data_IF_701209916860
#
_entry.id   IF_701209916860
#
_cell.length_a   1.000
_cell.length_b   1.000
_cell.length_c   1.000
_cell.angle_alpha   90.00
_cell.angle_beta   90.00
_cell.angle_gamma   90.00
#
_symmetry.space_group_name_H-M   'P 1'
#
loop_
_entity.id
_entity.type
_entity.pdbx_description
1 polymer ?
#
# COMPACT_ATOMS: atom_id res chain seq x y z
N UNK A 1 -5.71 -9.12 15.60
CA UNK A 1 -5.32 -7.71 14.73
C UNK A 1 -6.09 -7.72 13.28
N UNK A 2 -6.49 -6.36 13.57
CA UNK A 2 -7.15 -6.28 12.06
C UNK A 2 -6.56 -5.42 11.27
N UNK A 3 -5.80 -6.07 9.78
CA UNK A 3 -5.54 -5.21 9.24
C UNK A 3 -6.39 -4.45 7.97
N UNK A 4 -6.36 -3.36 7.79
CA UNK A 4 -6.90 -2.61 6.69
C UNK A 4 -5.64 -1.83 5.57
N UNK A 5 -5.78 -2.45 4.36
CA UNK A 5 -5.28 -2.41 3.58
C UNK A 5 -5.96 -1.31 2.40
N UNK A 6 -5.33 -0.24 2.15
CA UNK A 6 -6.08 1.03 1.12
C UNK A 6 -5.32 1.45 -0.15
N UNK A 7 -6.09 1.28 -1.27
CA UNK A 7 -5.52 1.02 -2.45
C UNK A 7 -6.49 2.13 -3.27
N UNK A 8 -5.76 2.40 -4.28
CA UNK A 8 -6.30 3.38 -5.45
C UNK A 8 -6.29 3.28 -6.98
N UNK A 9 -6.18 1.89 -6.75
CA UNK A 9 -6.10 0.88 -8.47
C UNK A 9 -7.33 0.12 -8.09
N UNK A 10 -8.46 0.44 -9.04
CA UNK A 10 -10.20 -0.38 -8.87
C UNK A 10 -9.16 -1.97 -9.53
N UNK A 11 -8.22 -2.05 -10.35
CA UNK A 11 -8.10 -3.39 -10.94
C UNK A 11 -7.40 -4.28 -9.85
N UNK A 12 -6.99 -3.50 -8.72
CA UNK A 12 -6.00 -4.25 -7.22
C UNK A 12 -7.41 -5.59 -6.91
N UNK A 13 -8.63 -5.30 -6.73
CA UNK A 13 -9.89 -5.47 -6.47
C UNK A 13 -9.91 -6.57 -7.25
N UNK A 14 -10.35 -6.41 -8.86
CA UNK A 14 -10.77 -8.07 -9.31
C UNK A 14 -9.56 -8.23 -9.89
N UNK A 15 -8.06 -8.20 -9.92
CA UNK A 15 -7.26 -8.89 -10.01
C UNK A 15 -6.93 -10.19 -8.15
N UNK A 16 -7.27 -9.80 -7.24
CA UNK A 16 -7.50 -10.30 -5.83
C UNK A 16 -8.18 -11.28 -6.17
N UNK A 17 -9.31 -10.73 -6.65
CA UNK A 17 -11.19 -11.51 -6.69
C UNK A 17 -11.23 -12.80 -7.53
N UNK A 18 -10.62 -12.09 -8.89
CA UNK A 18 -10.82 -13.07 -10.25
C UNK A 18 -8.87 -13.65 -10.69
N UNK A 19 -8.55 -14.41 -9.67
CA UNK A 19 -6.91 -14.51 -9.85
C UNK A 19 -7.23 -15.41 -11.55
N UNK A 20 -8.26 -15.89 -11.91
CA UNK A 20 -8.02 -16.88 -13.19
C UNK A 20 -8.39 -16.02 -14.11
N UNK A 21 -9.06 -14.94 -14.36
CA UNK A 21 -8.78 -13.57 -15.23
C UNK A 21 -7.03 -12.94 -15.82
N UNK A 22 -6.48 -13.26 -14.81
CA UNK A 22 -5.09 -12.59 -14.93
C UNK A 22 -3.79 -13.68 -14.67
N UNK A 23 -3.72 -14.77 -15.42
CA UNK A 23 -3.07 -15.60 -15.57
C UNK A 23 -1.71 -15.26 -15.50
N UNK A 24 -1.28 -14.08 -16.04
CA UNK A 24 0.08 -13.82 -15.90
C UNK A 24 0.89 -12.70 -14.72
N UNK A 25 -0.68 -12.78 -13.82
CA UNK A 25 -0.39 -12.63 -12.27
C UNK A 25 -0.21 -13.70 -11.18
N UNK A 26 -0.68 -14.42 -11.87
CA UNK A 26 -1.23 -15.70 -10.87
C UNK A 26 -0.09 -15.77 -9.46
N UNK A 27 1.25 -16.04 -9.91
CA UNK A 27 2.32 -15.96 -9.29
C UNK A 27 2.35 -15.03 -8.32
N UNK A 28 2.19 -13.53 -8.52
CA UNK A 28 2.25 -12.58 -7.68
C UNK A 28 0.59 -12.60 -6.55
N UNK A 29 -0.04 -12.86 -7.30
CA UNK A 29 -1.34 -13.28 -6.30
C UNK A 29 -1.11 -13.99 -5.33
N UNK A 30 -0.73 -15.25 -5.84
CA UNK A 30 -0.46 -16.67 -4.87
C UNK A 30 0.62 -16.13 -3.71
N UNK A 31 1.44 -15.39 -4.07
CA UNK A 31 2.59 -14.69 -2.93
C UNK A 31 1.77 -13.76 -1.94
N UNK A 32 0.80 -13.11 -2.85
CA UNK A 32 -0.15 -12.06 -2.05
C UNK A 32 -1.04 -12.49 -1.19
N UNK A 33 -1.39 -13.79 -1.39
CA UNK A 33 -2.38 -14.43 -0.72
C UNK A 33 -1.87 -15.29 0.44
N UNK A 34 -0.70 -16.05 0.17
CA UNK A 34 -0.24 -16.59 1.11
C UNK A 34 0.33 -15.91 2.38
N UNK A 35 0.94 -14.37 1.80
CA UNK A 35 1.11 -13.53 3.00
C UNK A 35 0.04 -12.93 4.08
N UNK A 36 -1.35 -12.80 3.07
CA UNK A 36 -2.41 -12.30 3.49
C UNK A 36 -3.13 -13.50 4.81
N UNK A 37 -3.17 -14.86 4.47
CA UNK A 37 -3.18 -15.89 5.33
C UNK A 37 -2.58 -15.60 6.55
N UNK A 38 -1.67 -15.10 6.69
CA UNK A 38 -1.05 -14.27 8.05
C UNK A 38 -1.18 -13.97 9.11
N UNK A 39 -2.58 -13.16 9.09
CA UNK A 39 -3.51 -11.90 9.20
C UNK A 39 -4.96 -12.90 9.74
N UNK A 40 -4.84 -12.47 10.71
CA UNK A 40 -6.38 -13.18 11.49
C UNK A 40 -7.89 -12.48 10.70
N UNK A 41 -7.34 -11.11 10.45
CA UNK A 41 -8.43 -10.71 9.54
C UNK A 41 -7.53 -9.59 9.12
N UNK A 42 -8.42 -9.43 7.92
CA UNK A 42 -7.96 -8.32 6.89
C UNK A 42 -9.33 -7.69 5.92
N UNK A 43 -8.94 -6.53 5.46
CA UNK A 43 -9.49 -6.12 4.06
C UNK A 43 -8.93 -5.53 3.08
N UNK A 44 -9.49 -4.91 2.09
CA UNK A 44 -9.00 -3.83 1.33
C UNK A 44 -9.94 -2.77 1.06
N UNK A 45 -9.86 -1.80 1.24
CA UNK A 45 -10.64 -0.15 1.11
C UNK A 45 -10.01 0.16 -0.42
N UNK A 46 -10.85 0.90 -1.11
CA UNK A 46 -10.47 1.56 -2.25
C UNK A 46 -11.10 3.02 -1.79
N UNK A 47 -9.68 3.66 -1.93
CA UNK A 47 -10.15 5.08 -1.69
C UNK A 47 -9.33 6.51 -2.95
N UNK A 48 -9.98 6.74 -2.96
CA UNK A 48 -10.17 8.30 -4.14
C UNK A 48 -8.23 8.59 -3.76
N UNK A 49 -7.48 8.61 -4.40
CA UNK A 49 -6.20 9.21 -4.91
C UNK A 49 -5.80 10.73 -3.72
N UNK A 50 -7.12 11.50 -4.07
CA UNK A 50 -7.08 12.40 -2.88
C UNK A 50 -6.85 12.74 -1.64
N UNK A 51 -6.93 11.52 -1.42
CA UNK A 51 -6.59 11.63 0.42
C UNK A 51 -5.62 11.07 0.48
N UNK A 52 -4.85 10.32 -0.10
CA UNK A 52 -3.48 10.07 0.01
C UNK A 52 -2.02 10.53 -0.70
N UNK A 53 -2.03 11.82 -0.06
CA UNK A 53 -0.91 12.37 -0.47
C UNK A 53 0.65 11.97 0.28
N UNK A 54 0.45 11.55 1.60
CA UNK A 54 1.42 10.41 1.93
C UNK A 54 2.10 9.51 1.22
N UNK A 55 1.30 8.57 0.79
CA UNK A 55 1.52 7.22 0.27
C UNK A 55 1.51 7.30 -1.11
N UNK A 56 0.83 8.46 -1.54
CA UNK A 56 1.35 8.85 -3.16
C UNK A 56 3.11 9.35 -3.11
N UNK A 57 3.63 10.35 -2.20
CA UNK A 57 4.90 10.77 -1.85
C UNK A 57 5.72 10.26 -1.73
N UNK A 58 5.46 8.64 -1.03
CA UNK A 58 6.55 7.90 -0.59
C UNK A 58 6.44 6.87 -1.87
N UNK A 59 5.36 6.54 -2.69
CA UNK A 59 5.66 6.29 -3.92
C UNK A 59 6.66 6.46 -4.71
N UNK A 60 6.36 8.15 -4.78
CA UNK A 60 7.06 9.23 -6.04
C UNK A 60 8.55 9.08 -4.99
N UNK A 61 8.83 9.42 -4.19
CA UNK A 61 10.04 9.33 -3.59
C UNK A 61 11.18 8.89 -3.86
N UNK A 62 10.15 7.00 -4.23
CA UNK A 62 11.57 6.00 -4.05
C UNK A 62 11.20 5.79 -5.60
N UNK A 63 10.12 5.81 -6.46
CA UNK A 63 10.29 5.82 -8.42
C UNK A 63 11.10 6.82 -8.58
N UNK A 64 11.05 8.33 -8.25
CA UNK A 64 11.66 9.49 -8.50
C UNK A 64 13.34 9.72 -7.74
N UNK A 65 13.02 9.51 -6.77
CA UNK A 65 14.37 9.49 -5.85
C UNK A 65 15.54 8.46 -6.07
N UNK A 66 14.79 7.32 -6.14
CA UNK A 66 15.80 6.40 -6.37
C UNK A 66 16.72 5.93 -4.56
N UNK A 67 15.73 6.25 -3.58
CA UNK A 67 15.93 5.96 -2.40
C UNK A 67 15.21 5.26 -1.95
N UNK A 68 15.67 3.92 -2.71
CA UNK A 68 15.51 2.48 -2.16
C UNK A 68 15.64 2.36 -0.83
N UNK A 69 16.55 3.26 0.10
CA UNK A 69 17.13 2.59 1.69
C UNK A 69 16.49 3.72 2.44
N UNK A 70 15.55 4.74 2.19
CA UNK A 70 15.20 5.37 2.85
C UNK A 70 14.29 4.82 4.46
N UNK A 71 13.51 3.71 3.84
CA UNK A 71 12.95 2.93 4.67
C UNK A 71 12.73 1.77 5.26
N UNK A 72 13.83 1.04 4.55
CA UNK A 72 14.46 -0.39 5.69
C UNK A 72 15.57 0.09 6.68
N UNK A 73 15.71 1.52 6.75
CA UNK A 73 17.23 2.34 7.82
C UNK A 73 16.76 2.41 8.88
N UNK A 74 17.29 2.02 10.07
CA UNK A 74 17.04 2.02 11.33
C UNK A 74 16.75 3.70 12.03
N UNK A 75 16.21 4.17 11.43
CA UNK A 75 15.85 5.68 11.22
C UNK A 75 14.46 5.87 10.73
N UNK A 76 13.45 6.49 11.21
CA UNK A 76 12.24 7.09 11.25
C UNK A 76 12.45 8.30 9.74
N UNK A 77 11.45 8.45 8.98
CA UNK A 77 11.55 9.89 8.16
C UNK A 77 11.41 10.85 8.33
N UNK A 78 12.23 11.20 8.76
CA UNK A 78 11.86 13.01 9.76
C UNK A 78 11.16 13.88 8.85
N UNK A 79 10.97 13.86 7.43
CA UNK A 79 10.79 14.86 6.45
C UNK A 79 9.00 14.12 6.20
N UNK A 80 8.70 12.67 6.76
CA UNK A 80 7.30 12.63 6.70
C UNK A 80 6.16 12.86 7.87
N UNK A 81 6.73 13.50 8.70
CA UNK A 81 6.63 13.67 10.37
C UNK A 81 5.61 14.48 10.02
N UNK A 82 5.63 16.13 8.98
CA UNK A 82 4.81 17.13 8.92
C UNK A 82 3.49 16.44 8.03
N UNK A 83 3.51 15.50 6.97
CA UNK A 83 2.72 15.09 6.56
C UNK A 83 1.41 14.12 7.29
N UNK A 84 2.10 13.30 8.10
CA UNK A 84 1.31 12.63 9.26
C UNK A 84 0.57 13.43 10.20
N UNK A 85 1.09 14.41 10.04
CA UNK A 85 0.35 15.22 11.49
C UNK A 85 -0.42 16.25 10.91
N UNK A 86 -0.76 16.43 9.77
CA UNK A 86 -1.82 16.66 8.86
C UNK A 86 -2.82 15.94 8.77
N UNK A 87 -2.23 14.87 8.01
CA UNK A 87 -3.63 13.71 7.61
C UNK A 87 -4.31 13.16 9.32
N UNK A 88 -3.53 12.76 10.37
CA UNK A 88 -4.13 12.75 11.45
C UNK A 88 -4.98 13.87 12.13
N UNK A 89 -4.53 15.20 11.77
CA UNK A 89 -5.75 15.97 12.15
C UNK A 89 -6.81 16.36 11.22
N UNK A 90 -6.56 15.84 10.24
CA UNK A 90 -7.80 15.88 8.73
C UNK A 90 -8.71 14.61 8.86
N UNK A 91 -8.46 13.26 10.22
CA UNK A 91 -9.22 11.65 9.66
C UNK A 91 -10.26 12.04 10.94
#
# INVERSE_FOLDING_TARGET
MRIIFECSVLEVKDVLSYPHRFPELQSLVSSIMLRLQSFESWSLCFILQEQKIIATEIAMSVIHGHRYHSYIAQHWPAWLQNHIDIEAANS
#
